data_IF_706741032921
#
_entry.id   IF_706741032921
#
_cell.length_a   1.000
_cell.length_b   1.000
_cell.length_c   1.000
_cell.angle_alpha   90.00
_cell.angle_beta   90.00
_cell.angle_gamma   90.00
#
_symmetry.space_group_name_H-M   'P 1'
#
loop_
_entity.id
_entity.type
_entity.pdbx_description
1 polymer ?
#
# COMPACT_ATOMS: atom_id res chain seq x y z
N UNK A 1 -46.97 -24.01 -18.69
CA UNK A 1 -46.49 -23.59 -17.61
C UNK A 1 -47.51 -23.48 -16.69
N UNK A 2 -48.70 -23.69 -16.73
CA UNK A 2 -49.72 -23.85 -15.90
C UNK A 2 -50.89 -25.24 -16.46
N UNK A 3 -50.52 -26.23 -15.95
CA UNK A 3 -51.69 -26.88 -16.43
C UNK A 3 -51.97 -27.80 -14.55
N UNK A 4 -53.07 -27.62 -14.44
CA UNK A 4 -53.57 -28.07 -12.73
C UNK A 4 -53.29 -29.47 -12.70
N UNK A 5 -53.07 -29.62 -11.37
CA UNK A 5 -53.27 -31.01 -11.18
C UNK A 5 -53.75 -31.66 -11.04
N UNK A 6 -55.29 -31.48 -10.98
CA UNK A 6 -56.75 -32.27 -11.11
C UNK A 6 -56.68 -32.57 -12.73
N UNK A 7 -56.03 -31.92 -13.33
CA UNK A 7 -56.38 -32.40 -15.04
C UNK A 7 -54.75 -33.29 -15.29
N UNK A 8 -53.93 -33.30 -14.74
CA UNK A 8 -53.19 -34.49 -14.67
C UNK A 8 -53.15 -35.78 -13.75
N UNK A 9 -53.95 -35.70 -13.02
CA UNK A 9 -54.89 -36.96 -12.26
C UNK A 9 -55.36 -37.29 -13.06
N UNK A 10 -56.29 -36.67 -13.71
CA UNK A 10 -57.20 -36.84 -14.62
C UNK A 10 -56.65 -37.60 -15.83
N UNK A 11 -55.80 -37.00 -16.51
CA UNK A 11 -55.12 -37.69 -17.44
C UNK A 11 -53.99 -39.00 -17.42
N UNK A 12 -53.45 -39.07 -16.45
CA UNK A 12 -52.49 -40.34 -16.00
C UNK A 12 -53.24 -42.18 -16.36
N UNK A 13 -54.48 -41.66 -15.58
CA UNK A 13 -54.82 -43.12 -16.50
C UNK A 13 -54.83 -43.94 -18.16
N UNK A 14 -55.18 -42.74 -18.43
CA UNK A 14 -55.75 -42.07 -20.25
C UNK A 14 -53.73 -42.51 -20.59
N UNK A 15 -52.92 -42.07 -20.46
CA UNK A 15 -51.38 -42.24 -20.36
C UNK A 15 -50.85 -43.18 -20.03
N UNK A 16 -50.89 -44.23 -19.42
CA UNK A 16 -50.64 -45.28 -18.78
C UNK A 16 -51.39 -46.74 -19.69
N UNK A 17 -52.37 -46.15 -20.45
CA UNK A 17 -53.17 -47.21 -21.63
C UNK A 17 -52.27 -47.79 -22.68
N UNK A 18 -52.24 -48.74 -22.77
CA UNK A 18 -51.41 -49.51 -23.62
C UNK A 18 -51.94 -49.27 -25.35
N UNK A 19 -53.23 -48.64 -25.58
CA UNK A 19 -54.03 -48.15 -26.73
C UNK A 19 -53.74 -46.90 -27.15
N UNK A 20 -53.16 -46.18 -26.12
CA UNK A 20 -52.90 -44.43 -25.78
C UNK A 20 -51.52 -44.16 -25.92
N UNK A 21 -51.15 -45.23 -27.37
CA UNK A 21 -49.89 -44.60 -28.06
C UNK A 21 -50.09 -44.75 -30.01
N UNK A 22 -48.91 -43.40 -29.90
CA UNK A 22 -49.52 -42.39 -31.14
C UNK A 22 -49.41 -43.03 -32.17
N UNK A 23 -48.63 -44.26 -32.29
CA UNK A 23 -48.35 -45.39 -33.44
C UNK A 23 -49.69 -46.22 -34.02
N UNK A 24 -50.21 -46.87 -32.52
CA UNK A 24 -51.49 -47.69 -32.47
C UNK A 24 -52.91 -46.30 -32.72
N UNK A 25 -52.70 -45.25 -32.18
CA UNK A 25 -53.97 -43.85 -32.68
C UNK A 25 -53.69 -43.52 -34.41
N UNK A 26 -52.16 -43.23 -34.60
CA UNK A 26 -52.35 -42.89 -35.88
C UNK A 26 -52.64 -44.32 -37.05
N UNK A 27 -52.88 -45.42 -36.60
CA UNK A 27 -53.41 -46.41 -37.38
C UNK A 27 -55.20 -46.42 -37.68
N UNK A 28 -55.48 -45.86 -36.97
CA UNK A 28 -57.08 -45.44 -37.18
C UNK A 28 -57.17 -43.55 -37.45
N UNK A 29 -56.56 -42.82 -37.37
CA UNK A 29 -56.62 -41.84 -37.46
C UNK A 29 -55.15 -40.92 -37.44
N UNK A 30 -54.79 -40.45 -38.87
CA UNK A 30 -53.32 -39.22 -38.43
C UNK A 30 -53.51 -38.46 -37.78
N UNK A 31 -54.96 -37.39 -37.91
CA UNK A 31 -54.92 -36.53 -37.19
C UNK A 31 -54.99 -36.90 -35.58
N UNK A 32 -55.77 -37.70 -34.98
CA UNK A 32 -55.59 -38.01 -33.40
C UNK A 32 -54.02 -38.42 -33.66
N UNK A 33 -53.30 -39.16 -34.24
CA UNK A 33 -52.04 -39.77 -33.44
C UNK A 33 -51.11 -38.26 -33.08
N UNK A 34 -51.41 -37.58 -33.92
CA UNK A 34 -51.05 -36.55 -34.20
C UNK A 34 -51.22 -35.57 -32.68
N UNK A 35 -52.41 -35.48 -32.24
CA UNK A 35 -52.96 -35.27 -30.82
C UNK A 35 -52.59 -35.95 -29.52
N UNK A 36 -52.76 -37.07 -30.04
CA UNK A 36 -52.08 -37.66 -28.64
C UNK A 36 -50.47 -38.01 -28.47
N UNK A 37 -49.97 -37.75 -29.66
CA UNK A 37 -48.09 -37.47 -29.39
C UNK A 37 -48.12 -35.97 -28.82
N UNK A 38 -48.99 -34.73 -28.91
CA UNK A 38 -48.81 -33.73 -28.87
C UNK A 38 -49.07 -33.79 -27.25
N UNK A 39 -50.54 -34.63 -26.62
CA UNK A 39 -50.96 -34.70 -25.33
C UNK A 39 -49.59 -35.55 -24.90
N UNK A 40 -48.78 -36.12 -24.85
CA UNK A 40 -47.89 -37.20 -24.70
C UNK A 40 -46.51 -36.45 -24.14
N UNK A 41 -46.25 -35.43 -25.21
CA UNK A 41 -44.81 -34.67 -24.86
C UNK A 41 -45.67 -33.28 -24.54
N UNK A 42 -46.44 -32.90 -24.03
CA UNK A 42 -46.99 -31.36 -23.73
C UNK A 42 -47.07 -32.06 -21.65
N UNK A 43 -47.15 -33.43 -21.14
CA UNK A 43 -47.36 -34.00 -20.21
C UNK A 43 -45.86 -34.02 -19.59
N UNK A 44 -44.75 -34.44 -20.66
CA UNK A 44 -43.30 -34.58 -20.32
C UNK A 44 -42.77 -33.33 -19.88
N UNK A 45 -43.08 -32.94 -20.82
CA UNK A 45 -42.39 -31.31 -20.99
C UNK A 45 -42.97 -30.85 -19.61
N UNK A 46 -43.83 -30.74 -19.13
CA UNK A 46 -44.19 -30.28 -17.70
C UNK A 46 -43.61 -30.67 -16.34
N UNK A 47 -43.29 -31.94 -16.70
CA UNK A 47 -42.95 -32.88 -15.65
C UNK A 47 -41.39 -32.35 -15.32
N UNK A 48 -40.48 -32.53 -16.66
CA UNK A 48 -39.09 -32.20 -16.62
C UNK A 48 -39.24 -30.30 -16.33
N UNK A 49 -40.51 -29.73 -17.36
CA UNK A 49 -39.86 -28.35 -16.22
C UNK A 49 -40.53 -28.08 -14.91
N UNK A 50 -41.55 -28.55 -14.12
CA UNK A 50 -41.34 -28.76 -12.98
C UNK A 50 -39.73 -28.93 -11.60
N UNK A 51 -38.89 -30.13 -12.66
CA UNK A 51 -37.61 -30.00 -12.19
C UNK A 51 -36.96 -29.05 -12.36
N UNK A 52 -37.07 -28.45 -13.36
CA UNK A 52 -36.06 -27.33 -13.79
C UNK A 52 -36.20 -26.25 -13.40
N UNK A 53 -37.17 -25.54 -13.32
CA UNK A 53 -37.51 -24.42 -12.91
C UNK A 53 -37.20 -24.36 -11.56
N UNK A 54 -37.08 -24.59 -10.74
CA UNK A 54 -36.57 -24.40 -9.30
C UNK A 54 -34.93 -24.56 -9.64
N UNK A 55 -34.64 -25.55 -10.34
CA UNK A 55 -33.04 -25.20 -10.67
C UNK A 55 -32.86 -24.33 -10.98
N UNK A 56 -33.21 -23.11 -12.41
CA UNK A 56 -32.96 -22.07 -12.76
C UNK A 56 -32.66 -21.38 -11.65
N UNK A 57 -34.10 -21.44 -11.20
CA UNK A 57 -34.55 -20.01 -10.06
C UNK A 57 -33.35 -20.34 -8.98
N UNK A 58 -33.08 -20.89 -8.42
CA UNK A 58 -31.75 -21.30 -7.65
C UNK A 58 -30.52 -20.86 -8.44
N UNK A 59 -30.28 -21.30 -9.69
CA UNK A 59 -29.03 -20.93 -10.61
C UNK A 59 -28.99 -19.33 -10.30
N UNK A 60 -30.08 -18.84 -10.61
CA UNK A 60 -30.02 -16.98 -10.98
C UNK A 60 -29.99 -16.29 -9.50
N UNK A 61 -30.25 -17.23 -8.65
CA UNK A 61 -30.09 -16.81 -7.26
C UNK A 61 -28.38 -16.80 -7.00
N UNK A 62 -28.24 -17.88 -7.04
CA UNK A 62 -26.53 -18.15 -7.07
C UNK A 62 -26.14 -17.09 -7.83
N UNK A 63 -25.97 -16.69 -8.82
CA UNK A 63 -25.39 -15.74 -10.19
C UNK A 63 -25.35 -14.77 -9.55
N UNK A 64 -26.55 -14.01 -8.79
CA UNK A 64 -27.51 -12.83 -8.61
C UNK A 64 -26.13 -12.66 -7.24
N UNK A 65 -26.04 -13.54 -6.28
CA UNK A 65 -25.25 -13.71 -5.21
C UNK A 65 -23.72 -13.32 -5.36
N UNK A 66 -23.09 -13.76 -6.24
CA UNK A 66 -21.70 -14.09 -6.84
C UNK A 66 -21.34 -13.19 -7.59
N UNK A 67 -22.21 -12.43 -8.14
CA UNK A 67 -22.20 -11.06 -8.74
C UNK A 67 -21.85 -9.78 -7.66
N UNK A 68 -22.95 -9.56 -7.10
CA UNK A 68 -22.85 -8.73 -5.83
C UNK A 68 -21.71 -9.27 -5.11
N UNK A 69 -21.01 -10.88 -4.39
CA UNK A 69 -20.06 -11.21 -3.98
C UNK A 69 -18.83 -10.61 -4.52
N UNK A 70 -18.38 -10.42 -6.18
CA UNK A 70 -17.22 -10.12 -7.24
C UNK A 70 -17.34 -8.62 -7.27
N UNK A 71 -18.54 -7.95 -7.37
CA UNK A 71 -18.47 -6.21 -6.97
C UNK A 71 -18.07 -5.71 -6.08
N UNK A 72 -18.14 -5.89 -4.73
CA UNK A 72 -17.78 -6.29 -3.33
C UNK A 72 -16.67 -5.84 -3.59
N UNK A 73 -16.39 -7.13 -3.73
CA UNK A 73 -14.65 -7.75 -4.01
C UNK A 73 -13.55 -6.96 -4.54
N UNK A 74 -13.97 -6.60 -5.69
CA UNK A 74 -13.34 -5.88 -6.52
C UNK A 74 -13.57 -4.09 -6.39
N UNK A 75 -14.32 -3.14 -5.60
CA UNK A 75 -14.75 -2.15 -4.92
C UNK A 75 -13.91 -2.31 -3.75
N UNK A 76 -13.18 -3.15 -2.70
CA UNK A 76 -12.52 -3.52 -1.49
C UNK A 76 -10.98 -3.43 -1.85
N UNK A 77 -10.76 -4.26 -3.30
CA UNK A 77 -9.62 -4.60 -3.62
C UNK A 77 -8.67 -2.85 -4.32
N UNK A 78 -9.59 -2.64 -4.87
CA UNK A 78 -9.44 -1.21 -5.24
C UNK A 78 -9.28 0.11 -4.38
N UNK A 79 -9.93 -0.12 -3.40
CA UNK A 79 -9.92 0.46 -2.11
C UNK A 79 -8.12 0.55 -1.35
N UNK A 80 -8.23 -1.02 -1.20
CA UNK A 80 -6.63 -1.34 -0.80
C UNK A 80 -5.87 -0.93 -1.50
N UNK A 81 -5.76 -1.15 -2.65
CA UNK A 81 -4.73 -0.69 -3.48
C UNK A 81 -4.38 0.84 -3.80
N UNK A 82 -5.03 1.86 -3.67
CA UNK A 82 -5.58 3.69 -3.44
C UNK A 82 -4.67 3.58 -2.08
N UNK A 83 -4.93 2.87 -0.77
CA UNK A 83 -4.67 3.09 0.73
C UNK A 83 -3.24 2.90 0.42
N UNK A 84 -2.73 1.61 -0.23
CA UNK A 84 -1.20 0.98 -0.31
C UNK A 84 -0.56 2.16 -0.82
N UNK A 85 -0.79 2.40 -2.16
CA UNK A 85 -0.76 3.81 -2.90
C UNK A 85 -0.19 4.94 -2.08
N UNK A 86 -1.22 5.50 -1.49
CA UNK A 86 -1.06 6.56 -0.39
C UNK A 86 0.27 6.37 0.71
N UNK A 87 0.10 5.10 1.27
CA UNK A 87 0.81 4.62 2.52
C UNK A 87 2.53 4.79 1.86
N UNK A 88 2.28 4.38 0.55
CA UNK A 88 3.96 3.89 0.05
C UNK A 88 4.18 5.63 -0.21
N UNK A 89 3.69 6.37 -0.76
CA UNK A 89 3.84 7.69 -0.99
C UNK A 89 4.43 8.59 0.56
N UNK A 90 3.76 8.20 1.43
CA UNK A 90 3.51 9.17 2.61
C UNK A 90 4.50 8.44 3.52
N UNK A 91 5.45 7.27 3.43
CA UNK A 91 6.40 5.93 3.89
C UNK A 91 7.74 7.26 3.27
N UNK A 92 7.55 7.13 1.93
CA UNK A 92 8.45 7.69 0.89
C UNK A 92 8.92 9.41 1.16
N UNK A 93 7.61 10.07 1.69
CA UNK A 93 8.11 11.63 2.18
C UNK A 93 8.67 11.61 3.31
N UNK A 94 7.78 10.74 4.42
CA UNK A 94 8.65 10.56 5.87
C UNK A 94 10.24 10.18 5.69
N UNK A 95 10.53 8.98 5.14
CA UNK A 95 11.79 8.82 4.97
C UNK A 95 12.84 9.88 4.88
N UNK A 96 12.67 10.67 3.33
CA UNK A 96 13.08 11.69 3.17
C UNK A 96 13.73 12.78 4.03
N UNK A 97 11.97 13.56 4.43
CA UNK A 97 11.89 14.21 5.59
C UNK A 97 13.16 13.78 6.78
N UNK A 98 12.52 12.38 7.29
CA UNK A 98 13.48 11.99 8.73
C UNK A 98 15.36 12.06 7.82
N UNK A 99 15.48 11.78 6.86
CA UNK A 99 16.96 11.52 6.74
C UNK A 99 17.21 12.89 6.62
N UNK A 100 16.73 14.32 5.99
CA UNK A 100 17.27 15.47 5.81
C UNK A 100 17.00 16.42 7.91
N UNK A 101 16.54 15.48 8.26
CA UNK A 101 16.21 15.88 9.70
C UNK A 101 17.62 15.72 10.51
N UNK A 102 17.84 14.15 10.41
CA UNK A 102 18.95 13.66 10.35
C UNK A 102 20.44 14.06 10.12
N UNK A 103 20.47 14.86 8.82
CA UNK A 103 21.61 15.56 8.17
C UNK A 103 21.79 16.59 8.59
N UNK A 104 20.58 17.57 9.48
CA UNK A 104 20.82 19.05 9.78
C UNK A 104 20.94 18.62 11.45
N UNK A 105 20.19 17.42 11.94
CA UNK A 105 21.08 17.03 13.32
C UNK A 105 22.72 16.85 13.18
N UNK A 106 23.16 15.77 12.80
CA UNK A 106 25.01 16.23 12.58
C UNK A 106 25.29 17.43 12.60
N UNK A 107 24.65 18.16 11.09
CA UNK A 107 25.21 19.41 11.01
C UNK A 107 25.69 20.35 12.22
N UNK A 108 24.30 20.14 12.99
CA UNK A 108 24.12 21.05 14.39
C UNK A 108 24.92 20.73 15.10
N UNK A 109 25.37 19.35 15.53
CA UNK A 109 26.56 18.88 16.25
C UNK A 109 27.67 18.90 16.13
N UNK A 110 28.01 19.22 14.63
CA UNK A 110 29.57 19.11 13.97
C UNK A 110 30.16 20.62 13.96
N UNK A 111 28.65 21.41 14.03
CA UNK A 111 29.32 23.06 14.23
C UNK A 111 29.25 23.13 15.98
N UNK A 112 28.87 22.75 16.72
CA UNK A 112 28.19 22.63 18.19
C UNK A 112 29.76 23.04 18.71
N UNK A 113 30.43 21.44 18.13
CA UNK A 113 31.76 20.88 18.94
C UNK A 113 32.90 21.80 18.31
N UNK A 114 32.43 22.57 16.52
CA UNK A 114 33.49 23.30 16.34
C UNK A 114 33.57 24.73 17.47
N UNK A 115 32.68 24.85 17.52
CA UNK A 115 32.31 26.56 18.70
C UNK A 115 32.78 26.26 19.96
N UNK A 116 32.32 25.16 20.03
CA UNK A 116 33.28 24.45 21.67
C UNK A 116 35.01 24.71 21.64
N UNK A 117 35.83 24.12 20.78
CA UNK A 117 36.68 24.08 20.00
C UNK A 117 37.18 25.47 20.09
N UNK A 118 36.59 26.51 19.48
CA UNK A 118 36.91 27.42 19.52
C UNK A 118 37.05 28.59 20.12
N UNK A 119 35.67 28.34 21.26
CA UNK A 119 35.83 28.98 22.71
C UNK A 119 36.63 28.99 23.23
N UNK A 120 37.35 27.38 23.45
CA UNK A 120 38.62 27.02 24.35
C UNK A 120 39.51 27.78 23.68
N UNK A 121 40.36 27.87 22.55
CA UNK A 121 41.31 28.27 21.82
C UNK A 121 41.26 29.92 22.39
N UNK A 122 40.12 30.38 21.96
CA UNK A 122 39.97 31.88 22.72
C UNK A 122 40.49 31.89 23.78
N UNK A 123 39.76 31.22 25.12
CA UNK A 123 40.45 31.48 26.39
C UNK A 123 41.94 31.20 26.77
N UNK A 124 42.67 30.14 25.97
CA UNK A 124 43.95 29.81 25.97
C UNK A 124 44.50 31.45 25.60
N UNK A 125 44.17 31.62 24.25
CA UNK A 125 44.73 32.59 23.74
C UNK A 125 44.66 33.78 24.83
N UNK A 126 43.73 34.05 24.96
CA UNK A 126 43.25 35.65 26.39
C UNK A 126 44.64 35.55 27.07
N UNK A 127 45.12 34.65 27.66
CA UNK A 127 46.80 34.37 28.73
C UNK A 127 47.45 34.81 27.81
N UNK A 128 47.92 34.23 26.39
CA UNK A 128 48.75 34.03 25.87
C UNK A 128 48.75 35.39 24.98
N UNK A 129 47.91 36.55 25.14
CA UNK A 129 48.06 37.71 24.47
C UNK A 129 48.51 38.68 25.18
N UNK A 130 48.20 38.40 26.74
CA UNK A 130 49.20 39.07 27.80
C UNK A 130 50.62 39.00 28.12
N UNK A 131 50.69 37.93 27.85
CA UNK A 131 52.21 37.38 27.96
C UNK A 131 53.12 37.83 26.73
N UNK A 132 52.09 38.02 25.40
CA UNK A 132 53.05 38.30 24.46
C UNK A 132 53.28 39.88 24.32
N UNK A 133 51.64 40.65 24.99
CA UNK A 133 51.93 41.58 25.26
C UNK A 133 53.21 42.69 25.56
N UNK A 134 52.90 42.13 26.60
CA UNK A 134 54.13 41.94 28.28
C UNK A 134 55.85 41.52 28.09
N UNK A 135 55.70 40.74 27.08
CA UNK A 135 57.54 40.08 26.32
C UNK A 135 57.67 41.48 25.21
N UNK A 136 56.67 42.10 24.38
CA UNK A 136 57.09 42.96 23.69
C UNK A 136 57.16 44.62 24.14
N UNK A 137 57.08 44.49 25.24
CA UNK A 137 56.97 45.86 26.09
C UNK A 137 58.50 45.52 26.74
N UNK A 138 58.73 44.42 27.44
CA UNK A 138 60.04 44.28 27.55
C UNK A 138 61.39 43.95 26.32
N UNK A 139 61.07 43.54 25.44
CA UNK A 139 62.06 43.56 24.79
C UNK A 139 62.30 45.12 23.76
N UNK A 140 61.07 45.93 23.89
CA UNK A 140 61.13 47.19 23.55
C UNK A 140 62.27 48.32 24.38
N UNK A 141 61.89 47.87 25.89
CA UNK A 141 62.90 48.08 26.91
C UNK A 141 64.40 47.80 26.74
N UNK A 142 64.48 46.73 26.24
CA UNK A 142 65.63 45.85 26.42
C UNK A 142 66.31 46.36 24.88
N UNK A 143 66.08 46.98 23.72
CA UNK A 143 66.32 47.59 22.53
C UNK A 143 67.43 48.94 23.13
N UNK A 144 66.29 49.79 23.73
CA UNK A 144 66.62 50.92 24.22
C UNK A 144 68.18 50.98 25.08
N UNK A 145 68.13 49.76 25.68
CA UNK A 145 69.54 49.79 27.11
C UNK A 145 70.67 48.85 26.55
N UNK A 146 70.24 48.22 25.19
CA UNK A 146 71.04 47.13 24.90
C UNK A 146 72.38 48.11 24.22
N UNK A 147 72.71 49.32 23.49
CA UNK A 147 73.95 49.67 23.46
C UNK A 147 74.98 50.01 24.61
N UNK A 148 74.06 50.38 25.34
CA UNK A 148 74.21 50.42 26.87
C UNK A 148 75.57 49.77 27.36
N UNK A 149 74.37 48.28 27.33
CA UNK A 149 74.93 46.68 27.62
C UNK A 149 76.07 46.44 26.96
N UNK A 150 75.78 46.50 25.64
CA UNK A 150 77.28 46.03 25.19
C UNK A 150 78.08 46.96 25.50
N UNK A 151 78.77 47.76 25.16
CA UNK A 151 79.60 48.85 26.06
C UNK A 151 79.95 48.76 27.36
N UNK A 152 79.34 48.32 28.12
CA UNK A 152 79.74 48.03 29.51
C UNK A 152 80.49 46.51 29.54
N UNK A 153 79.85 45.68 28.91
CA UNK A 153 80.27 44.25 28.48
C UNK A 153 81.74 44.41 28.14
N UNK A 154 81.66 44.90 26.38
CA UNK A 154 83.16 45.00 25.85
C UNK A 154 84.10 46.08 26.28
N UNK A 155 83.76 46.92 27.00
CA UNK A 155 84.88 47.49 28.13
C UNK A 155 85.09 46.64 28.81
N UNK A 156 84.27 45.66 29.95
CA UNK A 156 84.69 44.77 30.88
C UNK A 156 85.57 43.59 30.29
N UNK A 157 85.47 42.93 29.15
CA UNK A 157 86.07 42.42 28.41
C UNK A 157 87.62 42.39 27.75
N UNK A 158 87.37 43.89 27.71
CA UNK A 158 88.69 44.32 26.92
C UNK A 158 89.88 44.69 28.23
N UNK A 159 89.37 44.97 29.62
CA UNK A 159 90.14 45.76 30.30
C UNK A 159 90.28 44.84 31.92
N UNK A 160 89.41 43.97 32.25
CA UNK A 160 89.65 43.16 33.41
C UNK A 160 90.09 42.13 32.80
#
# INVERSE_FOLDING_TARGET
EDIHADILKALKPYLEHPEFEPDNVSAKSMAAGGLCSWVINTVRFYEVFCDVEPKRIALEKANTELETARTKLEFLTSKVKGQEEVLARLKAEYEAAFAEKQRCEEEANRTAITIELANRLVGGLASEKIRWAEAVAMMQRSEKTLPGDILLLSAFISYM
#
